data_IF_679505139199
#
_entry.id   IF_679505139199
#
_cell.length_a   1.000
_cell.length_b   1.000
_cell.length_c   1.000
_cell.angle_alpha   90.00
_cell.angle_beta   90.00
_cell.angle_gamma   90.00
#
_symmetry.space_group_name_H-M   'P 1'
#
loop_
_entity.id
_entity.type
_entity.pdbx_description
1 polymer ?
#
# COMPACT_ATOMS: atom_id res chain seq x y z
N UNK A 1 4.90 -29.93 -14.68
CA UNK A 1 6.62 -30.02 -14.52
C UNK A 1 7.08 -28.87 -14.22
N UNK A 2 7.83 -28.74 -12.86
CA UNK A 2 8.41 -28.25 -11.92
C UNK A 2 9.29 -27.13 -12.85
N UNK A 3 9.37 -26.11 -12.85
CA UNK A 3 10.85 -25.05 -13.51
C UNK A 3 11.65 -25.00 -12.97
N UNK A 4 11.83 -25.72 -12.18
CA UNK A 4 13.02 -25.29 -10.73
C UNK A 4 14.36 -26.11 -11.13
N UNK A 5 14.24 -26.59 -12.10
CA UNK A 5 15.58 -27.67 -12.55
C UNK A 5 16.48 -27.15 -13.57
N UNK A 6 16.41 -26.14 -13.65
CA UNK A 6 17.53 -25.04 -14.83
C UNK A 6 18.34 -24.80 -13.84
N UNK A 7 18.42 -24.69 -12.62
CA UNK A 7 19.41 -24.14 -11.78
C UNK A 7 20.74 -24.80 -11.23
N UNK A 8 20.65 -25.99 -11.21
CA UNK A 8 22.30 -26.91 -10.98
C UNK A 8 23.33 -25.76 -11.56
N UNK A 9 24.11 -25.53 -10.82
CA UNK A 9 25.57 -25.08 -11.14
C UNK A 9 26.58 -26.35 -10.22
N UNK A 10 27.19 -27.04 -10.60
CA UNK A 10 28.33 -27.52 -10.13
C UNK A 10 29.60 -26.70 -9.50
N UNK A 11 30.10 -27.20 -7.92
CA UNK A 11 31.41 -26.48 -7.52
C UNK A 11 32.68 -26.11 -8.06
N UNK A 12 32.97 -25.05 -8.46
CA UNK A 12 34.53 -25.31 -8.77
C UNK A 12 35.33 -25.01 -6.96
N UNK A 13 36.42 -25.20 -7.54
CA UNK A 13 37.50 -25.42 -6.89
C UNK A 13 38.38 -24.76 -5.91
N UNK A 14 38.89 -24.96 -4.13
CA UNK A 14 38.96 -24.26 -3.46
C UNK A 14 40.91 -23.58 -3.66
N UNK A 15 41.27 -22.91 -3.71
CA UNK A 15 42.64 -21.87 -3.94
C UNK A 15 42.05 -21.57 -2.21
N UNK A 16 43.81 -22.05 -1.64
CA UNK A 16 44.44 -21.79 -0.20
C UNK A 16 45.40 -20.81 -0.63
N UNK A 17 45.61 -20.39 1.10
CA UNK A 17 46.92 -18.32 0.62
C UNK A 17 48.51 -18.94 1.02
N UNK A 18 49.18 -18.09 0.61
CA UNK A 18 50.34 -17.71 0.72
C UNK A 18 50.29 -16.65 1.50
N UNK A 19 51.56 -17.32 2.51
CA UNK A 19 51.92 -16.50 3.32
C UNK A 19 53.23 -15.22 3.57
N UNK A 20 53.35 -14.58 3.94
CA UNK A 20 54.48 -13.77 4.48
C UNK A 20 54.09 -12.22 5.56
N UNK A 21 54.81 -11.90 5.96
CA UNK A 21 56.19 -12.49 6.69
C UNK A 21 55.87 -11.56 8.37
N UNK A 22 56.76 -12.29 9.33
CA UNK A 22 56.81 -11.83 10.93
C UNK A 22 57.99 -11.01 10.69
N UNK A 23 57.83 -9.94 12.34
CA UNK A 23 58.52 -8.97 12.44
C UNK A 23 57.92 -7.85 13.62
N UNK A 24 58.08 -7.85 14.52
CA UNK A 24 58.70 -8.40 16.10
C UNK A 24 58.51 -7.16 17.46
N UNK A 25 58.23 -8.25 18.01
CA UNK A 25 58.10 -7.71 19.53
C UNK A 25 58.76 -6.30 20.27
N UNK A 26 57.56 -5.53 21.03
CA UNK A 26 58.68 -4.57 22.19
C UNK A 26 57.33 -4.16 22.72
N UNK A 27 57.95 -4.10 23.94
CA UNK A 27 57.37 -4.26 25.31
C UNK A 27 56.30 -2.62 25.64
N UNK A 28 55.31 -3.02 26.81
CA UNK A 28 55.22 -2.27 28.08
C UNK A 28 54.71 -0.42 27.82
N UNK A 29 53.55 -0.37 27.54
CA UNK A 29 53.26 0.77 28.97
C UNK A 29 51.39 0.88 28.45
N UNK A 30 51.00 0.75 29.54
CA UNK A 30 49.73 1.47 30.15
C UNK A 30 49.57 2.51 30.59
N UNK A 31 48.79 3.21 30.31
CA UNK A 31 48.66 4.16 31.47
C UNK A 31 46.70 4.19 30.97
N UNK A 32 46.26 4.02 32.56
CA UNK A 32 44.83 4.64 32.10
C UNK A 32 44.19 6.35 31.78
N UNK A 33 44.03 6.44 30.76
CA UNK A 33 43.24 7.89 30.58
C UNK A 33 41.65 7.82 30.61
N UNK A 34 41.02 8.22 31.27
CA UNK A 34 39.57 8.76 31.48
C UNK A 34 39.08 9.80 30.04
N UNK A 35 38.66 9.43 29.12
CA UNK A 35 38.38 10.49 28.13
C UNK A 35 36.42 10.19 27.85
N UNK A 36 35.86 10.94 28.94
CA UNK A 36 34.67 11.13 28.44
C UNK A 36 34.17 11.79 26.96
N UNK A 37 33.94 11.05 25.82
CA UNK A 37 33.71 11.67 24.91
C UNK A 37 32.05 11.73 24.56
N UNK A 38 31.53 12.69 24.62
CA UNK A 38 30.16 12.90 24.51
C UNK A 38 29.78 13.44 22.93
N UNK A 39 29.70 12.74 22.13
CA UNK A 39 29.63 13.14 20.12
C UNK A 39 28.27 13.41 20.02
N UNK A 40 28.60 14.30 20.31
CA UNK A 40 26.87 15.56 19.31
C UNK A 40 27.30 14.93 18.29
N UNK A 41 26.25 14.51 17.80
CA UNK A 41 26.07 13.69 16.08
C UNK A 41 25.25 15.12 15.90
N UNK A 42 25.72 16.02 15.00
CA UNK A 42 24.87 16.96 14.29
C UNK A 42 24.61 16.38 13.44
N UNK A 43 23.18 16.34 13.52
CA UNK A 43 22.47 15.92 11.75
C UNK A 43 22.41 16.58 11.33
N UNK A 44 23.34 16.85 10.36
CA UNK A 44 23.55 17.46 9.10
C UNK A 44 22.33 16.46 8.18
N UNK A 45 21.30 17.54 7.62
CA UNK A 45 20.21 16.73 7.29
C UNK A 45 20.11 16.94 5.85
N UNK A 46 21.29 16.30 5.42
CA UNK A 46 21.29 15.88 3.66
C UNK A 46 20.11 16.44 3.05
N UNK A 47 20.32 17.71 2.17
CA UNK A 47 19.12 17.78 1.79
C UNK A 47 18.39 16.64 0.39
N UNK A 48 17.27 15.95 0.64
CA UNK A 48 17.02 15.38 -0.11
C UNK A 48 16.90 16.08 -1.68
N UNK A 49 17.01 15.59 -2.89
CA UNK A 49 17.41 15.90 -4.01
C UNK A 49 15.68 16.14 -4.37
N UNK A 50 15.09 17.29 -4.61
CA UNK A 50 13.67 17.77 -4.61
C UNK A 50 13.67 17.34 -5.77
N UNK A 51 13.04 15.99 -6.40
CA UNK A 51 12.79 15.73 -7.47
C UNK A 51 11.57 16.98 -8.03
N UNK A 52 12.11 17.50 -9.12
CA UNK A 52 11.81 18.40 -9.55
C UNK A 52 9.94 17.70 -10.84
N UNK A 53 9.09 18.18 -10.07
CA UNK A 53 7.44 18.07 -10.40
C UNK A 53 7.30 18.02 -11.73
N UNK A 54 7.18 16.97 -12.38
CA UNK A 54 6.55 16.77 -13.94
C UNK A 54 5.33 17.62 -14.40
N UNK A 55 5.09 18.69 -14.69
CA UNK A 55 3.77 19.50 -15.36
C UNK A 55 2.80 18.48 -16.06
N UNK A 56 1.52 18.57 -15.65
CA UNK A 56 0.79 17.77 -16.74
C UNK A 56 1.02 18.13 -17.90
N UNK A 57 1.00 18.97 -18.47
CA UNK A 57 1.28 19.60 -19.95
C UNK A 57 3.09 18.72 -20.14
N UNK A 58 3.74 18.78 -19.97
CA UNK A 58 4.56 17.44 -20.07
C UNK A 58 4.15 15.82 -20.27
N UNK A 59 3.05 15.45 -19.10
CA UNK A 59 3.16 14.52 -18.96
C UNK A 59 1.90 13.80 -20.12
N UNK A 60 1.15 14.92 -20.85
CA UNK A 60 0.37 14.76 -21.94
C UNK A 60 0.78 14.34 -23.17
N UNK A 61 2.36 15.16 -23.04
CA UNK A 61 2.82 14.44 -24.83
C UNK A 61 2.95 13.23 -24.94
N UNK A 62 3.04 12.22 -23.70
CA UNK A 62 2.78 10.78 -23.77
C UNK A 62 1.79 9.75 -23.39
N UNK A 63 1.09 10.70 -23.29
CA UNK A 63 -0.60 10.11 -22.24
C UNK A 63 -1.19 9.63 -23.55
N UNK A 64 -1.89 9.11 -23.57
CA UNK A 64 -3.06 8.49 -24.56
C UNK A 64 -4.42 8.77 -24.23
N UNK A 65 -5.02 9.96 -24.35
CA UNK A 65 -6.06 10.28 -24.63
C UNK A 65 -7.60 8.86 -24.55
N UNK A 66 -8.55 8.94 -23.37
CA UNK A 66 -9.32 8.27 -23.79
C UNK A 66 -10.58 8.45 -25.12
N UNK A 67 -11.03 7.34 -25.37
CA UNK A 67 -12.63 7.50 -26.43
C UNK A 67 -12.97 8.98 -26.46
N UNK A 68 -13.48 9.32 -24.94
CA UNK A 68 -14.32 10.78 -24.93
C UNK A 68 -12.86 12.00 -24.93
N UNK A 69 -11.46 11.61 -25.60
CA UNK A 69 -10.67 12.75 -25.46
C UNK A 69 -10.12 13.79 -23.79
N UNK A 70 -10.18 12.26 -22.90
CA UNK A 70 -9.71 12.95 -21.84
C UNK A 70 -8.67 12.57 -21.47
N UNK A 71 -8.07 13.01 -20.71
CA UNK A 71 -6.35 12.41 -20.01
C UNK A 71 -6.71 12.04 -18.69
N UNK A 72 -5.51 11.47 -18.22
CA UNK A 72 -5.97 11.12 -16.46
C UNK A 72 -6.11 11.73 -15.49
N UNK A 73 -5.89 12.73 -15.90
CA UNK A 73 -5.65 13.55 -14.41
C UNK A 73 -7.09 14.43 -14.73
N UNK A 74 -7.92 14.59 -15.56
CA UNK A 74 -9.24 14.87 -16.21
C UNK A 74 -10.41 14.34 -15.60
N UNK A 75 -9.79 12.57 -15.93
CA UNK A 75 -10.74 11.90 -15.41
C UNK A 75 -10.81 12.12 -13.65
N UNK A 76 -9.57 11.92 -13.27
CA UNK A 76 -9.66 12.17 -12.17
C UNK A 76 -10.20 13.55 -11.45
N UNK A 77 -10.14 14.60 -11.99
CA UNK A 77 -11.28 15.76 -11.87
C UNK A 77 -12.55 15.19 -12.05
N UNK A 78 -13.41 14.15 -12.61
CA UNK A 78 -14.69 14.06 -12.74
C UNK A 78 -14.71 13.22 -11.46
N UNK A 79 -13.71 12.22 -11.33
CA UNK A 79 -14.16 11.67 -9.65
C UNK A 79 -14.20 12.71 -8.28
N UNK A 80 -13.22 13.29 -8.74
CA UNK A 80 -13.54 14.36 -7.50
C UNK A 80 -14.49 15.50 -7.49
N UNK A 81 -15.31 15.89 -8.85
CA UNK A 81 -16.35 17.06 -8.71
C UNK A 81 -17.01 17.46 -8.10
N UNK A 82 -17.73 16.52 -7.88
CA UNK A 82 -19.10 16.36 -6.97
C UNK A 82 -18.52 17.06 -5.38
N UNK A 83 -16.82 17.24 -4.87
CA UNK A 83 -16.50 17.12 -4.02
C UNK A 83 -15.91 18.78 -4.13
N UNK A 84 -16.09 19.78 -5.31
CA UNK A 84 -15.40 20.92 -5.74
C UNK A 84 -16.95 21.98 -6.19
N UNK A 85 -16.49 22.76 -5.34
CA UNK A 85 -17.61 23.89 -5.49
C UNK A 85 -17.64 24.81 -6.87
N UNK A 86 -18.06 25.60 -7.57
CA UNK A 86 -18.31 26.46 -8.67
C UNK A 86 -16.62 27.33 -8.29
N UNK A 87 -16.72 27.62 -7.22
CA UNK A 87 -15.87 29.10 -6.80
C UNK A 87 -15.27 28.88 -5.69
N UNK A 88 -14.29 29.56 -5.36
CA UNK A 88 -13.31 29.65 -3.81
C UNK A 88 -13.21 28.06 -3.32
N UNK A 89 -12.56 26.95 -4.11
CA UNK A 89 -12.13 25.86 -3.86
C UNK A 89 -10.63 26.39 -3.26
N UNK A 90 -10.36 25.28 -2.89
CA UNK A 90 -9.02 24.55 -1.73
C UNK A 90 -8.55 23.04 -2.89
N UNK A 91 -7.88 22.94 -3.09
CA UNK A 91 -7.25 21.76 -4.12
C UNK A 91 -6.34 20.95 -2.97
N UNK A 92 -6.35 19.83 -2.92
CA UNK A 92 -5.52 18.77 -2.27
C UNK A 92 -4.20 19.10 -2.83
N UNK A 93 -2.89 19.32 -1.97
CA UNK A 93 -1.73 18.62 -2.65
C UNK A 93 -1.34 17.82 -3.40
N UNK A 94 -1.71 16.84 -3.40
CA UNK A 94 -1.35 15.53 -4.42
C UNK A 94 -2.09 15.88 -6.02
N UNK A 95 -2.87 16.99 -6.59
CA UNK A 95 -2.41 17.71 -7.68
C UNK A 95 -1.47 18.01 -8.64
N UNK A 96 -0.38 18.50 -7.94
CA UNK A 96 0.81 19.43 -7.95
C UNK A 96 1.72 18.53 -7.89
N UNK A 97 1.74 17.73 -6.79
CA UNK A 97 3.04 17.26 -6.45
C UNK A 97 2.67 15.22 -6.58
N UNK A 98 1.63 15.13 -7.26
CA UNK A 98 1.66 13.55 -7.77
C UNK A 98 1.53 13.78 -9.51
N UNK A 99 0.72 14.71 -9.50
CA UNK A 99 -0.01 14.64 -11.11
C UNK A 99 0.30 15.82 -12.07
N UNK A 100 1.25 16.61 -11.76
CA UNK A 100 1.57 18.28 -12.26
C UNK A 100 0.56 18.94 -12.81
N UNK A 101 -0.49 19.01 -12.05
CA UNK A 101 -1.90 19.80 -12.26
C UNK A 101 -1.27 20.94 -11.07
N UNK A 102 -1.43 22.14 -11.93
CA UNK A 102 -1.18 23.26 -11.07
C UNK A 102 -2.29 24.24 -11.17
N UNK A 103 -3.18 24.13 -12.21
CA UNK A 103 -4.72 24.79 -11.93
C UNK A 103 -5.73 23.82 -12.28
N UNK A 104 -6.49 23.11 -10.97
CA UNK A 104 -7.39 22.11 -11.02
C UNK A 104 -8.56 23.30 -11.21
N UNK A 105 -8.66 24.31 -11.04
CA UNK A 105 -9.85 24.90 -11.30
C UNK A 105 -10.53 25.44 -12.77
N UNK A 106 -9.13 25.76 -13.78
CA UNK A 106 -9.19 25.36 -14.57
C UNK A 106 -9.41 24.38 -15.63
N UNK A 107 -8.84 22.96 -15.16
CA UNK A 107 -9.80 21.59 -15.68
C UNK A 107 -11.00 21.83 -15.42
N UNK A 108 -11.58 21.86 -14.70
CA UNK A 108 -12.91 21.86 -13.91
C UNK A 108 -14.07 22.51 -14.80
N UNK A 109 -13.10 23.99 -15.23
CA UNK A 109 -13.90 24.32 -16.19
C UNK A 109 -14.11 24.11 -17.82
N UNK A 110 -12.85 23.52 -17.92
CA UNK A 110 -13.21 23.10 -19.34
C UNK A 110 -13.70 22.00 -19.35
N UNK A 111 -14.22 20.68 -18.27
CA UNK A 111 -14.90 20.18 -18.08
C UNK A 111 -16.19 20.41 -18.16
N UNK A 112 -16.52 21.40 -17.70
CA UNK A 112 -18.07 21.93 -17.69
C UNK A 112 -18.51 22.56 -19.17
N UNK A 113 -16.95 22.86 -19.49
CA UNK A 113 -17.22 23.84 -21.18
C UNK A 113 -17.67 22.71 -22.35
N UNK A 114 -16.78 21.50 -22.18
CA UNK A 114 -17.05 20.19 -23.28
C UNK A 114 -18.46 19.49 -22.68
N UNK A 115 -19.01 19.63 -21.73
CA UNK A 115 -20.37 19.07 -21.39
C UNK A 115 -20.02 17.87 -20.35
N UNK A 116 -19.18 17.53 -20.00
CA UNK A 116 -19.00 16.49 -18.90
C UNK A 116 -19.04 16.68 -17.34
N UNK A 117 -19.35 18.05 -17.27
CA UNK A 117 -19.85 18.60 -15.87
C UNK A 117 -21.25 19.42 -15.84
N UNK A 118 -21.68 19.58 -15.43
CA UNK A 118 -22.85 20.99 -15.14
C UNK A 118 -22.81 21.67 -13.83
N UNK A 119 -23.36 22.57 -13.59
CA UNK A 119 -23.59 23.19 -12.51
C UNK A 119 -24.61 22.53 -11.39
N UNK A 120 -24.42 21.88 -10.33
CA UNK A 120 -25.28 21.48 -9.24
C UNK A 120 -26.58 22.28 -8.82
N UNK A 121 -27.44 21.60 -8.73
CA UNK A 121 -28.84 21.75 -8.20
C UNK A 121 -28.67 22.25 -6.72
N UNK A 122 -29.95 23.18 -6.23
CA UNK A 122 -30.08 23.69 -5.03
C UNK A 122 -29.60 22.66 -3.65
N UNK A 123 -30.73 21.91 -4.47
CA UNK A 123 -30.38 20.35 -3.10
C UNK A 123 -29.22 20.05 -3.12
N UNK A 124 -28.59 19.38 -4.25
CA UNK A 124 -26.63 19.29 -4.11
C UNK A 124 -25.88 20.09 -3.35
N UNK A 125 -26.17 21.45 -3.21
CA UNK A 125 -25.91 22.23 -2.87
C UNK A 125 -25.92 22.07 -0.98
N UNK A 126 -27.30 21.81 -0.82
CA UNK A 126 -27.39 22.14 0.73
C UNK A 126 -26.85 20.40 1.10
N UNK A 127 -26.93 19.57 0.16
CA UNK A 127 -26.87 18.19 0.86
C UNK A 127 -24.99 18.51 0.67
N UNK A 128 -24.73 19.33 0.64
CA UNK A 128 -22.65 19.44 0.63
C UNK A 128 -22.64 20.14 2.31
N UNK A 129 -23.40 20.69 3.06
CA UNK A 129 -23.30 21.75 3.84
C UNK A 129 -23.38 20.82 4.83
N UNK A 130 -22.54 21.16 6.06
CA UNK A 130 -22.64 20.41 7.08
C UNK A 130 -23.75 20.46 7.53
N UNK A 131 -24.29 18.71 8.12
CA UNK A 131 -25.69 18.73 9.25
C UNK A 131 -26.02 20.16 10.61
N UNK A 132 -24.44 20.48 10.79
CA UNK A 132 -25.00 21.78 11.92
C UNK A 132 -25.56 23.13 11.26
N UNK A 133 -25.32 23.21 10.05
CA UNK A 133 -25.35 24.61 9.24
C UNK A 133 -27.03 24.80 8.91
N UNK A 134 -27.46 23.13 8.38
CA UNK A 134 -28.83 22.39 8.45
C UNK A 134 -29.92 22.31 9.53
N UNK A 135 -28.91 22.51 10.50
CA UNK A 135 -29.81 21.99 12.11
C UNK A 135 -29.67 23.61 12.27
N UNK A 136 -29.01 24.65 12.08
CA UNK A 136 -29.31 26.12 12.26
C UNK A 136 -30.63 26.42 11.47
N UNK A 137 -30.55 26.21 10.54
CA UNK A 137 -31.48 27.24 9.38
C UNK A 137 -32.63 26.85 9.65
N UNK A 138 -32.85 24.91 9.98
CA UNK A 138 -34.24 24.81 10.36
C UNK A 138 -34.60 25.31 11.79
N UNK A 139 -33.56 25.35 12.82
CA UNK A 139 -33.66 26.04 14.26
C UNK A 139 -34.22 27.46 14.30
N UNK A 140 -33.67 28.07 12.83
CA UNK A 140 -33.97 29.65 12.98
C UNK A 140 -35.70 29.52 12.36
N UNK A 141 -36.04 28.80 11.79
CA UNK A 141 -37.31 29.23 11.28
C UNK A 141 -38.47 27.82 12.25
N UNK A 142 -38.06 27.72 13.59
CA UNK A 142 -39.29 27.02 13.87
C UNK A 142 -39.12 25.68 13.56
N UNK A 143 -38.58 24.72 13.06
CA UNK A 143 -38.62 23.64 12.26
C UNK A 143 -37.65 22.53 13.15
N UNK A 144 -38.38 20.97 13.27
CA UNK A 144 -37.64 20.22 13.78
C UNK A 144 -36.43 20.02 13.25
N UNK A 145 -34.94 19.56 13.99
CA UNK A 145 -34.12 19.88 14.27
C UNK A 145 -33.13 18.00 13.82
N UNK A 146 -34.17 17.35 14.57
CA UNK A 146 -33.94 15.67 14.66
C UNK A 146 -33.83 15.07 13.28
N UNK A 147 -33.09 13.84 12.83
CA UNK A 147 -33.18 13.13 11.89
C UNK A 147 -31.50 13.29 11.16
N UNK A 148 -31.48 12.05 10.03
CA UNK A 148 -30.84 11.80 9.56
C UNK A 148 -30.32 13.07 8.33
N UNK A 149 -29.20 13.28 8.21
CA UNK A 149 -29.25 13.97 7.10
C UNK A 149 -29.86 14.56 5.78
N UNK A 150 -30.60 13.57 5.07
CA UNK A 150 -31.07 13.67 4.19
C UNK A 150 -32.58 14.34 4.41
N UNK A 151 -33.07 13.97 6.05
CA UNK A 151 -34.30 13.88 6.31
C UNK A 151 -34.54 15.73 6.80
N UNK A 152 -33.36 16.19 7.09
CA UNK A 152 -32.77 17.73 7.08
C UNK A 152 -32.91 18.23 5.99
N UNK A 153 -32.17 17.95 4.89
CA UNK A 153 -31.83 18.16 3.71
C UNK A 153 -33.42 18.65 3.23
N UNK A 154 -34.21 17.40 3.36
CA UNK A 154 -35.58 17.61 2.83
C UNK A 154 -36.64 18.65 3.10
N UNK A 155 -36.63 18.02 4.50
CA UNK A 155 -37.24 19.26 5.53
C UNK A 155 -37.30 20.44 5.11
N UNK A 156 -36.02 20.97 4.39
CA UNK A 156 -35.56 22.55 4.25
C UNK A 156 -36.04 22.69 2.64
N UNK A 157 -35.52 21.60 1.60
CA UNK A 157 -36.40 21.77 0.79
C UNK A 157 -37.97 21.92 0.65
N UNK A 158 -38.56 21.16 1.26
CA UNK A 158 -40.27 21.27 1.63
C UNK A 158 -40.73 22.68 2.22
N UNK A 159 -40.26 23.10 3.53
CA UNK A 159 -40.75 24.07 4.26
C UNK A 159 -40.52 25.14 4.50
N UNK A 160 -39.22 25.71 3.09
CA UNK A 160 -38.96 26.78 2.92
C UNK A 160 -38.66 27.39 1.37
N UNK A 161 -38.99 28.14 1.30
CA UNK A 161 -38.97 28.90 -0.14
C UNK A 161 -38.34 28.40 -0.78
N UNK A 162 -38.08 28.32 -2.05
CA UNK A 162 -36.61 27.90 -3.02
C UNK A 162 -35.73 29.19 -3.20
N UNK A 163 -36.47 30.37 -3.64
CA UNK A 163 -36.04 32.07 -3.63
C UNK A 163 -34.91 32.14 -2.15
N UNK A 164 -35.51 31.74 -1.03
CA UNK A 164 -34.56 32.39 0.03
C UNK A 164 -33.56 31.12 0.30
N UNK A 165 -33.53 29.29 -0.22
CA UNK A 165 -33.07 28.66 0.02
C UNK A 165 -31.57 29.07 -1.05
N UNK A 166 -32.09 29.31 -2.47
CA UNK A 166 -31.18 30.00 -3.59
C UNK A 166 -29.78 30.77 -3.05
N UNK A 167 -30.87 31.86 -1.88
CA UNK A 167 -29.70 33.01 -1.83
C UNK A 167 -28.85 32.80 -0.30
N UNK A 168 -29.54 31.85 0.48
CA UNK A 168 -28.70 30.97 1.39
C UNK A 168 -27.57 30.75 1.15
N UNK A 169 -27.78 28.84 0.00
CA UNK A 169 -26.88 28.51 -0.28
C UNK A 169 -26.83 28.62 -2.13
N UNK A 170 -26.21 29.76 -2.09
CA UNK A 170 -25.45 30.59 -3.49
C UNK A 170 -24.76 29.76 -4.27
N UNK A 171 -23.36 29.06 -3.39
CA UNK A 171 -22.53 28.55 -3.91
C UNK A 171 -22.56 27.05 -4.35
N UNK A 172 -22.87 26.90 -5.25
CA UNK A 172 -22.68 25.83 -6.36
C UNK A 172 -21.61 24.40 -6.29
N UNK A 173 -21.77 23.13 -6.13
CA UNK A 173 -21.03 22.43 -6.72
C UNK A 173 -20.98 22.03 -8.04
N UNK A 174 -19.79 21.44 -8.97
CA UNK A 174 -20.27 20.76 -9.97
C UNK A 174 -20.42 19.44 -9.58
N UNK A 175 -21.54 18.96 -10.89
CA UNK A 175 -22.13 17.35 -11.02
C UNK A 175 -21.47 16.91 -11.94
N UNK A 176 -21.71 15.40 -12.15
CA UNK A 176 -21.46 15.39 -13.47
C UNK A 176 -22.78 14.80 -14.20
N UNK A 177 -22.38 15.21 -15.77
CA UNK A 177 -23.45 14.84 -16.70
C UNK A 177 -23.54 13.38 -17.17
N UNK A 178 -24.52 13.16 -17.89
CA UNK A 178 -24.22 10.91 -18.54
C UNK A 178 -23.19 11.57 -19.11
N UNK A 179 -23.05 12.14 -19.82
CA UNK A 179 -21.12 12.26 -20.66
C UNK A 179 -20.52 12.11 -19.67
N UNK A 180 -20.65 12.73 -18.89
CA UNK A 180 -19.05 12.75 -17.78
C UNK A 180 -19.12 11.13 -17.05
N UNK A 181 -20.24 10.93 -16.01
CA UNK A 181 -20.51 9.35 -15.86
C UNK A 181 -19.89 8.14 -16.47
N UNK A 182 -20.27 8.48 -17.86
CA UNK A 182 -20.04 7.08 -18.46
C UNK A 182 -18.16 7.11 -19.32
N UNK A 183 -17.74 8.37 -19.48
CA UNK A 183 -16.26 8.83 -19.33
C UNK A 183 -15.71 8.44 -18.06
N UNK A 184 -16.42 8.38 -17.16
CA UNK A 184 -15.19 8.28 -15.33
C UNK A 184 -15.65 6.12 -15.90
N UNK A 185 -16.89 5.92 -15.44
CA UNK A 185 -17.27 4.81 -15.82
C UNK A 185 -15.92 3.67 -17.01
N UNK A 186 -15.73 4.45 -18.00
CA UNK A 186 -14.86 3.92 -19.12
C UNK A 186 -13.74 3.88 -18.37
N UNK A 187 -12.85 4.77 -17.99
CA UNK A 187 -11.76 5.18 -17.28
C UNK A 187 -11.20 5.07 -15.56
N UNK A 188 -12.37 3.83 -15.57
CA UNK A 188 -12.37 3.09 -14.38
C UNK A 188 -10.86 2.98 -13.30
N UNK A 189 -9.89 2.88 -14.50
CA UNK A 189 -8.60 2.72 -13.12
C UNK A 189 -7.94 3.69 -12.93
N UNK A 190 -8.45 5.05 -13.19
CA UNK A 190 -7.79 6.66 -13.28
C UNK A 190 -8.15 6.30 -11.02
N UNK A 191 -9.43 6.58 -10.96
CA UNK A 191 -9.73 6.65 -9.37
C UNK A 191 -9.38 5.65 -8.73
N UNK A 192 -9.09 4.32 -9.07
CA UNK A 192 -8.41 3.02 -8.59
C UNK A 192 -7.14 3.12 -8.60
N UNK A 193 -6.07 3.27 -9.81
CA UNK A 193 -4.94 3.18 -9.09
C UNK A 193 -4.04 4.79 -7.85
N UNK A 194 -5.47 5.51 -8.10
CA UNK A 194 -5.73 6.58 -7.40
C UNK A 194 -5.51 6.52 -5.86
N UNK A 195 -6.18 5.75 -5.56
CA UNK A 195 -6.49 5.03 -4.31
C UNK A 195 -6.20 4.35 -3.89
N UNK A 196 -5.29 3.33 -4.63
CA UNK A 196 -4.52 2.02 -4.11
C UNK A 196 -2.83 2.64 -5.13
N UNK A 197 -2.37 3.52 -4.49
CA UNK A 197 -0.82 3.68 -4.91
C UNK A 197 -0.09 2.42 -4.82
N UNK A 198 0.75 1.66 -6.04
CA UNK A 198 1.78 0.53 -5.91
C UNK A 198 3.01 1.54 -6.61
N UNK A 199 3.64 0.84 -5.67
CA UNK A 199 5.22 1.72 -6.33
C UNK A 199 5.27 3.12 -7.28
N UNK A 200 5.80 2.32 -8.01
CA UNK A 200 5.54 3.98 -9.39
C UNK A 200 4.44 3.23 -10.27
N UNK A 201 3.26 3.28 -9.70
CA UNK A 201 2.63 3.11 -11.04
C UNK A 201 1.20 4.11 -10.52
N UNK A 202 1.06 5.23 -11.14
CA UNK A 202 0.37 5.98 -11.11
C UNK A 202 -0.76 5.97 -12.04
N UNK A 203 -1.62 7.21 -12.33
CA UNK A 203 -2.80 7.02 -13.18
C UNK A 203 -1.82 7.88 -14.84
N UNK A 204 -0.59 7.84 -14.76
CA UNK A 204 -0.19 8.14 -15.96
C UNK A 204 0.77 6.78 -16.44
N UNK A 205 1.27 6.28 -15.30
CA UNK A 205 1.81 4.91 -15.57
C UNK A 205 0.98 4.30 -15.80
N UNK A 206 -0.11 3.75 -15.40
CA UNK A 206 -0.93 3.03 -15.85
C UNK A 206 -1.76 3.00 -16.97
N UNK A 207 -2.19 4.62 -17.33
CA UNK A 207 -2.44 4.84 -19.00
C UNK A 207 -1.83 4.66 -20.14
N UNK A 208 -0.24 4.32 -19.67
CA UNK A 208 0.18 3.73 -21.01
C UNK A 208 0.44 2.22 -21.13
N UNK A 209 0.05 1.57 -20.03
CA UNK A 209 0.38 0.11 -19.51
C UNK A 209 -1.35 -0.82 -20.40
N UNK A 210 -2.39 0.25 -19.70
CA UNK A 210 -3.35 -0.60 -20.16
C UNK A 210 -3.66 -0.32 -21.87
N UNK A 211 -3.10 0.92 -22.65
CA UNK A 211 -3.04 0.73 -24.08
C UNK A 211 -2.24 -0.15 -24.85
N UNK A 212 -1.15 -1.02 -23.81
CA UNK A 212 -0.53 -1.57 -24.47
C UNK A 212 -0.94 -3.33 -24.67
N UNK A 213 -0.79 -3.36 -26.08
CA UNK A 213 -1.31 -5.09 -26.10
C UNK A 213 -0.77 -5.68 -25.05
N UNK A 214 -1.41 -7.16 -24.36
CA UNK A 214 -2.90 -7.48 -25.11
C UNK A 214 -3.75 -6.80 -24.54
N UNK A 215 -4.85 -5.95 -25.14
CA UNK A 215 -5.86 -5.30 -24.55
C UNK A 215 -6.47 -6.32 -23.69
N UNK A 216 -6.27 -5.66 -22.39
CA UNK A 216 -7.53 -6.68 -21.31
C UNK A 216 -7.94 -5.72 -20.05
N UNK A 217 -8.75 -5.91 -18.88
CA UNK A 217 -9.46 -5.21 -18.32
C UNK A 217 -8.46 -4.81 -17.38
N UNK A 218 -8.17 -3.45 -17.13
CA UNK A 218 -7.10 -2.76 -16.07
C UNK A 218 -6.74 -3.77 -14.74
N UNK A 219 -7.55 -4.42 -14.61
CA UNK A 219 -7.23 -5.55 -13.28
C UNK A 219 -6.05 -6.03 -13.39
N UNK A 220 -6.02 -7.00 -14.52
CA UNK A 220 -5.27 -7.90 -15.14
C UNK A 220 -3.62 -7.64 -15.59
N UNK A 221 -4.04 -6.25 -16.00
CA UNK A 221 -2.67 -5.13 -16.35
C UNK A 221 -1.84 -5.17 -14.98
N UNK A 222 -2.23 -4.19 -14.10
CA UNK A 222 -1.97 -4.26 -13.01
C UNK A 222 -1.62 -5.94 -12.48
N UNK A 223 -2.53 -6.94 -12.20
CA UNK A 223 -2.04 -8.28 -12.00
C UNK A 223 -0.63 -8.78 -12.79
N UNK A 224 -0.34 -8.44 -13.80
CA UNK A 224 0.62 -8.79 -14.92
C UNK A 224 1.98 -8.27 -14.07
N UNK A 225 1.72 -6.32 -14.40
CA UNK A 225 2.92 -5.45 -13.71
C UNK A 225 3.20 -6.12 -12.49
N UNK A 226 2.20 -6.17 -11.28
CA UNK A 226 2.85 -6.83 -10.14
C UNK A 226 3.08 -8.34 -10.16
N UNK A 227 3.09 -9.53 -10.64
CA UNK A 227 4.17 -10.45 -11.06
C UNK A 227 5.39 -9.79 -11.67
N UNK A 228 5.09 -9.36 -12.36
CA UNK A 228 6.65 -8.71 -12.72
C UNK A 228 7.49 -8.05 -11.79
N UNK A 229 6.81 -7.24 -11.19
CA UNK A 229 7.98 -6.63 -10.04
C UNK A 229 8.42 -7.85 -9.24
N UNK A 230 7.17 -8.52 -8.48
CA UNK A 230 7.53 -9.43 -7.57
C UNK A 230 8.85 -10.01 -8.52
N UNK A 231 8.89 -10.69 -9.27
CA UNK A 231 10.21 -11.59 -9.96
C UNK A 231 11.38 -10.53 -9.57
N UNK A 232 11.21 -9.41 -9.98
CA UNK A 232 12.38 -8.67 -10.21
C UNK A 232 12.94 -8.03 -8.34
N UNK A 233 12.12 -7.85 -7.79
CA UNK A 233 12.47 -7.64 -6.20
C UNK A 233 13.02 -8.83 -5.40
N UNK A 234 12.47 -10.05 -6.05
CA UNK A 234 12.81 -11.26 -5.44
C UNK A 234 14.30 -11.87 -6.14
N UNK A 235 14.42 -11.18 -7.03
CA UNK A 235 16.20 -11.38 -8.08
C UNK A 235 16.88 -10.40 -7.29
N UNK A 236 16.57 -9.41 -7.26
CA UNK A 236 17.31 -8.49 -6.11
C UNK A 236 17.71 -8.51 -4.41
N UNK A 237 16.96 -9.18 -4.31
CA UNK A 237 17.20 -9.85 -2.36
C UNK A 237 16.03 -8.84 -1.76
N UNK A 238 15.21 -7.96 -2.67
CA UNK A 238 14.11 -7.28 -1.63
C UNK A 238 12.71 -7.85 -1.53
N UNK A 239 13.09 -8.46 -0.51
CA UNK A 239 12.36 -9.71 -0.34
C UNK A 239 10.67 -9.29 0.69
N UNK A 240 10.97 -7.49 1.17
CA UNK A 240 9.94 -6.93 1.69
C UNK A 240 8.97 -6.34 0.62
N UNK A 241 9.53 -6.00 -0.44
CA UNK A 241 8.94 -5.90 -1.61
C UNK A 241 8.41 -6.34 -2.39
N UNK A 242 8.85 -8.13 -2.27
CA UNK A 242 8.41 -8.57 -2.29
C UNK A 242 7.12 -9.58 -2.04
N UNK A 243 6.94 -9.29 -0.90
CA UNK A 243 5.57 -9.62 0.16
C UNK A 243 4.65 -8.41 -0.15
N UNK A 244 4.98 -7.09 -0.38
CA UNK A 244 3.97 -6.41 -0.62
C UNK A 244 3.10 -6.51 -1.90
N UNK A 245 4.01 -6.91 -2.59
CA UNK A 245 3.00 -7.59 -3.99
C UNK A 245 2.36 -7.94 -3.90
N UNK A 246 2.88 -9.42 -2.88
CA UNK A 246 1.75 -10.35 -3.23
C UNK A 246 0.51 -9.99 -1.89
N UNK A 247 0.85 -9.17 -0.88
CA UNK A 247 -0.50 -8.32 -0.67
C UNK A 247 -1.08 -7.79 -1.32
N UNK A 248 -0.70 -6.48 -1.94
CA UNK A 248 -1.13 -6.23 -2.85
C UNK A 248 -2.29 -6.97 -3.98
N UNK A 249 -1.99 -8.18 -4.46
CA UNK A 249 -2.45 -9.37 -5.05
C UNK A 249 -3.61 -10.10 -4.46
N UNK A 250 -3.34 -10.01 -2.61
CA UNK A 250 -4.68 -10.69 -2.57
C UNK A 250 -5.57 -9.52 -2.52
N UNK A 251 -4.99 -8.26 -1.94
CA UNK A 251 -6.55 -7.24 -1.77
C UNK A 251 -7.38 -7.22 -3.04
N UNK A 252 -6.76 -7.46 -4.42
CA UNK A 252 -7.55 -7.72 -5.60
C UNK A 252 -8.18 -8.78 -5.31
N UNK A 253 -7.98 -9.91 -4.61
CA UNK A 253 -8.30 -11.29 -4.67
C UNK A 253 -9.48 -11.24 -3.52
N UNK A 254 -9.61 -9.93 -2.59
CA UNK A 254 -10.44 -9.91 -1.65
C UNK A 254 -11.56 -9.00 -2.66
N UNK A 255 -11.22 -8.15 -3.27
CA UNK A 255 -12.10 -7.04 -4.04
C UNK A 255 -13.41 -8.04 -4.97
N UNK A 256 -12.49 -9.06 -5.36
CA UNK A 256 -13.17 -9.75 -6.74
C UNK A 256 -13.95 -11.40 -5.64
N UNK A 257 -14.08 -11.24 -4.35
CA UNK A 257 -14.61 -11.86 -3.69
C UNK A 257 -14.35 -13.58 -4.11
N UNK A 258 -12.41 -13.87 -4.71
CA UNK A 258 -11.98 -15.04 -4.44
C UNK A 258 -11.04 -15.53 -3.20
N UNK A 259 -11.87 -15.68 -1.87
CA UNK A 259 -11.22 -15.62 -1.00
C UNK A 259 -10.43 -16.79 -0.34
N UNK A 260 -10.80 -17.71 -1.09
CA UNK A 260 -9.51 -18.72 -1.28
C UNK A 260 -8.09 -18.56 -1.67
N UNK A 261 -8.23 -17.80 -2.78
CA UNK A 261 -7.14 -17.60 -3.39
C UNK A 261 -5.81 -16.25 -3.14
N UNK A 262 -7.33 -15.58 -2.18
CA UNK A 262 -6.70 -14.14 -1.38
C UNK A 262 -5.77 -14.82 -0.20
N UNK A 263 -6.45 -15.78 0.64
CA UNK A 263 -5.80 -16.15 1.74
C UNK A 263 -4.98 -17.60 1.32
N UNK A 264 -4.54 -17.81 0.09
CA UNK A 264 -3.46 -18.50 -0.84
C UNK A 264 -1.95 -17.17 -0.67
N UNK A 265 -2.40 -15.91 -1.19
CA UNK A 265 -1.40 -15.08 -1.53
C UNK A 265 -1.29 -14.52 0.05
N UNK A 266 -1.87 -14.50 0.94
CA UNK A 266 -1.71 -14.28 2.42
C UNK A 266 -0.65 -15.17 3.05
N UNK A 267 -1.04 -16.35 2.70
CA UNK A 267 -0.30 -17.49 3.49
C UNK A 267 1.49 -17.48 2.54
N UNK A 268 1.86 -16.78 1.68
CA UNK A 268 2.95 -16.39 1.48
C UNK A 268 4.09 -15.45 1.90
N UNK A 269 2.12 -14.36 1.78
CA UNK A 269 3.25 -13.13 2.95
C UNK A 269 3.35 -13.24 4.36
N UNK A 270 2.76 -14.29 4.97
CA UNK A 270 3.17 -14.69 6.36
C UNK A 270 4.06 -15.35 6.12
N UNK A 271 4.78 -16.72 5.17
CA UNK A 271 5.71 -17.41 4.87
C UNK A 271 6.83 -16.29 5.02
N UNK A 272 6.86 -15.31 4.34
CA UNK A 272 7.95 -14.52 4.09
C UNK A 272 8.41 -13.06 5.34
N UNK A 273 7.09 -13.00 5.89
CA UNK A 273 7.09 -11.67 7.38
C UNK A 273 7.95 -13.07 8.41
N UNK A 274 7.76 -14.44 8.21
CA UNK A 274 8.24 -14.68 8.99
C UNK A 274 9.87 -15.08 8.73
N UNK A 275 10.12 -15.30 7.66
CA UNK A 275 11.63 -15.70 7.20
C UNK A 275 12.60 -15.33 7.71
N UNK A 276 12.31 -14.03 7.68
CA UNK A 276 13.85 -13.47 8.62
C UNK A 276 14.63 -12.39 7.48
N UNK A 277 14.12 -12.71 5.98
CA UNK A 277 14.36 -11.64 5.18
C UNK A 277 13.98 -10.80 5.43
N UNK A 278 14.63 -9.80 4.58
CA UNK A 278 14.41 -7.88 4.57
C UNK A 278 14.40 -7.05 2.73
N UNK A 279 14.92 -6.20 3.01
CA UNK A 279 14.99 -5.77 1.71
C UNK A 279 16.80 -6.09 1.64
N UNK A 280 17.57 -5.78 0.45
CA UNK A 280 19.26 -5.68 0.32
C UNK A 280 19.44 -7.39 1.29
N UNK A 281 18.53 -8.08 1.73
CA UNK A 281 18.77 -9.00 2.05
C UNK A 281 20.36 -9.69 1.62
N UNK A 282 21.10 -10.09 2.05
CA UNK A 282 22.96 -10.64 1.65
C UNK A 282 23.20 -11.93 2.43
N UNK A 283 23.31 -13.25 2.68
CA UNK A 283 23.68 -13.76 3.47
C UNK A 283 24.87 -13.65 4.02
N UNK A 284 26.05 -12.96 3.79
CA UNK A 284 27.22 -12.24 4.10
C UNK A 284 27.16 -11.33 5.16
N UNK A 285 26.11 -10.95 5.48
CA UNK A 285 25.50 -10.25 6.44
C UNK A 285 24.43 -10.86 7.57
N UNK A 286 24.18 -11.79 7.37
CA UNK A 286 23.15 -12.59 7.92
C UNK A 286 23.75 -12.11 9.85
N UNK A 287 25.05 -11.80 10.25
CA UNK A 287 24.96 -11.33 11.55
C UNK A 287 24.43 -10.38 11.87
N UNK A 288 24.41 -9.15 11.27
CA UNK A 288 23.52 -8.16 11.22
C UNK A 288 21.73 -8.15 11.77
N UNK A 289 21.44 -8.64 10.47
CA UNK A 289 20.00 -9.04 10.28
C UNK A 289 19.49 -9.93 11.82
N UNK A 290 20.69 -10.89 11.80
CA UNK A 290 20.47 -11.94 12.93
C UNK A 290 19.92 -10.97 14.69
N UNK A 291 20.28 -10.12 15.02
CA UNK A 291 20.81 -9.52 15.86
C UNK A 291 18.78 -8.62 16.24
N UNK A 292 17.80 -9.03 15.14
CA UNK A 292 16.84 -8.16 15.33
C UNK A 292 16.15 -9.67 15.12
N UNK A 293 16.32 -10.80 14.83
CA UNK A 293 15.26 -12.46 14.75
C UNK A 293 15.17 -12.46 16.35
N UNK A 294 15.18 -12.46 17.77
CA UNK A 294 15.11 -13.19 18.56
C UNK A 294 15.19 -11.90 19.77
N UNK A 295 14.66 -12.45 20.70
CA UNK A 295 12.87 -12.97 21.25
C UNK A 295 11.77 -12.07 20.59
N UNK A 296 10.91 -12.60 20.91
CA UNK A 296 9.33 -12.39 20.10
C UNK A 296 9.34 -10.62 20.33
N UNK A 297 9.45 -10.06 21.60
CA UNK A 297 9.08 -8.99 22.39
C UNK A 297 10.15 -8.01 21.14
N UNK A 298 11.43 -8.50 20.57
CA UNK A 298 12.34 -7.94 19.89
C UNK A 298 12.47 -7.80 18.54
N UNK A 299 11.81 -8.82 17.79
CA UNK A 299 12.00 -9.41 16.67
C UNK A 299 11.25 -8.53 15.78
N UNK A 300 11.78 -8.57 14.31
CA UNK A 300 11.23 -8.22 13.30
C UNK A 300 10.25 -9.12 11.89
N UNK A 301 10.83 -9.85 12.61
CA UNK A 301 10.28 -11.26 12.03
C UNK A 301 8.87 -12.07 12.74
N UNK A 302 7.91 -10.95 12.55
CA UNK A 302 6.43 -10.86 13.09
C UNK A 302 5.49 -10.69 12.21
N UNK A 303 4.11 -11.34 12.37
CA UNK A 303 3.04 -10.64 11.14
C UNK A 303 2.37 -9.45 11.79
N UNK A 304 2.48 -8.61 10.38
CA UNK A 304 1.74 -7.32 10.74
C UNK A 304 0.30 -7.41 11.20
N UNK A 305 -0.66 -6.72 12.07
CA UNK A 305 -1.84 -6.24 12.51
C UNK A 305 -2.85 -6.50 11.09
N UNK A 306 -2.60 -5.84 10.25
CA UNK A 306 -3.94 -5.81 9.31
C UNK A 306 -3.43 -7.29 8.46
N UNK A 307 -2.38 -7.72 8.43
CA UNK A 307 -2.16 -9.01 7.78
C UNK A 307 -2.67 -10.26 9.01
N UNK A 308 -2.40 -10.62 9.74
CA UNK A 308 -3.38 -11.08 11.04
C UNK A 308 -5.24 -11.05 10.51
N UNK A 309 -5.30 -9.91 10.21
CA UNK A 309 -6.60 -9.49 10.78
C UNK A 309 -7.22 -10.27 9.20
N UNK A 310 -6.22 -9.68 8.25
CA UNK A 310 -7.16 -10.14 7.01
C UNK A 310 -6.76 -11.93 6.47
N UNK A 311 -5.99 -12.49 7.24
CA UNK A 311 -6.22 -14.10 7.56
C UNK A 311 -7.17 -14.37 8.14
N UNK A 312 -7.44 -13.77 9.19
CA UNK A 312 -8.61 -14.49 9.97
C UNK A 312 -10.07 -13.46 9.41
N UNK A 313 -10.12 -12.48 8.72
CA UNK A 313 -11.66 -12.49 7.69
C UNK A 313 -11.15 -13.43 6.84
N UNK A 314 -10.40 -14.12 5.94
CA UNK A 314 -10.56 -15.27 5.23
C UNK A 314 -11.06 -16.11 6.04
N UNK A 315 -10.76 -16.56 7.01
CA UNK A 315 -10.67 -17.72 7.78
C UNK A 315 -12.56 -17.67 7.97
N UNK A 316 -12.80 -16.50 8.44
CA UNK A 316 -14.58 -16.42 8.62
C UNK A 316 -15.71 -16.32 7.52
N UNK A 317 -14.72 -15.76 6.09
CA UNK A 317 -15.74 -15.82 4.99
C UNK A 317 -15.70 -17.51 4.30
N UNK A 318 -15.11 -18.01 4.74
CA UNK A 318 -14.22 -19.43 4.20
C UNK A 318 -15.45 -20.47 5.31
N UNK A 319 -15.77 -19.71 6.77
CA UNK A 319 -16.60 -20.62 7.63
C UNK A 319 -15.65 -21.88 8.19
N UNK A 320 -14.20 -21.40 7.92
CA UNK A 320 -13.00 -22.51 8.48
C UNK A 320 -12.88 -22.62 9.72
N UNK A 321 -12.80 -23.59 10.30
CA UNK A 321 -12.04 -23.55 11.94
C UNK A 321 -10.24 -23.56 11.77
N UNK A 322 -9.37 -23.23 13.19
CA UNK A 322 -8.37 -23.10 13.07
C UNK A 322 -7.60 -24.25 12.28
N UNK A 323 -7.52 -25.23 12.59
CA UNK A 323 -7.25 -26.65 12.10
C UNK A 323 -7.68 -26.86 10.94
N UNK A 324 -8.29 -26.62 10.02
CA UNK A 324 -8.66 -26.27 8.28
C UNK A 324 -8.07 -25.03 8.31
N UNK A 325 -7.69 -23.77 8.84
CA UNK A 325 -6.97 -22.32 8.13
C UNK A 325 -5.54 -23.00 8.22
N UNK A 326 -4.79 -23.68 9.48
CA UNK A 326 -3.60 -24.03 9.39
C UNK A 326 -3.59 -25.19 8.11
N UNK A 327 -4.38 -25.92 7.79
CA UNK A 327 -4.23 -27.17 7.03
C UNK A 327 -4.21 -26.69 5.58
N UNK A 328 -4.92 -25.02 5.26
CA UNK A 328 -4.69 -24.72 3.81
C UNK A 328 -3.63 -23.71 3.87
N UNK A 329 -3.10 -22.78 5.00
CA UNK A 329 -1.99 -22.16 5.00
C UNK A 329 -0.75 -23.34 4.43
N UNK A 330 -0.68 -24.13 5.00
CA UNK A 330 0.30 -25.28 5.28
C UNK A 330 0.37 -25.50 3.75
N UNK A 331 -0.42 -26.06 3.17
CA UNK A 331 -0.70 -26.23 1.61
C UNK A 331 0.09 -25.34 0.73
N UNK A 332 0.30 -24.17 1.16
CA UNK A 332 0.63 -23.03 0.14
C UNK A 332 1.81 -22.96 0.70
N UNK A 333 2.04 -22.72 2.17
CA UNK A 333 3.44 -22.51 2.56
C UNK A 333 4.61 -23.55 1.90
N UNK A 334 3.93 -24.91 1.99
CA UNK A 334 5.19 -26.27 2.19
C UNK A 334 5.73 -26.40 0.43
N UNK A 335 4.34 -25.46 -0.39
CA UNK A 335 5.23 -25.12 -1.83
C UNK A 335 6.10 -24.10 -2.45
N UNK A 336 6.78 -23.36 -1.25
CA UNK A 336 7.26 -22.20 -1.44
C UNK A 336 8.80 -22.61 -0.50
N UNK A 337 10.09 -21.60 -1.36
CA UNK A 337 11.31 -22.31 -0.80
C UNK A 337 12.15 -20.63 -0.55
N UNK A 338 12.61 -20.22 0.42
CA UNK A 338 13.09 -18.96 1.02
C UNK A 338 14.84 -19.24 0.87
N UNK A 339 15.76 -18.29 0.97
CA UNK A 339 17.12 -18.37 0.95
C UNK A 339 17.01 -18.83 2.69
N UNK A 340 16.59 -17.99 3.69
CA UNK A 340 16.81 -17.99 4.88
C UNK A 340 15.33 -18.09 5.43
N UNK A 341 14.40 -19.07 6.35
CA UNK A 341 13.75 -19.05 7.05
C UNK A 341 13.83 -19.58 8.65
N UNK A 342 13.15 -18.65 9.61
CA UNK A 342 12.93 -18.88 10.98
C UNK A 342 12.27 -19.85 11.17
N UNK A 343 10.92 -20.11 11.25
CA UNK A 343 9.87 -20.66 11.77
C UNK A 343 9.99 -21.86 10.45
N UNK A 344 9.11 -23.04 11.09
CA UNK A 344 8.70 -23.79 10.55
C UNK A 344 6.94 -23.42 9.35
N UNK A 345 7.02 -23.95 8.77
CA UNK A 345 5.21 -23.61 7.72
C UNK A 345 4.10 -24.06 8.94
N UNK A 346 4.88 -25.33 9.70
CA UNK A 346 3.41 -25.50 10.94
C UNK A 346 4.00 -24.06 11.91
N UNK A 347 4.97 -23.66 12.61
CA UNK A 347 5.07 -22.50 13.43
C UNK A 347 4.38 -21.49 12.80
N UNK A 348 4.75 -20.79 11.47
CA UNK A 348 4.17 -20.05 10.88
C UNK A 348 2.55 -19.81 10.88
N UNK A 349 1.83 -20.75 10.06
CA UNK A 349 0.29 -21.00 10.86
C UNK A 349 -0.12 -20.34 12.24
N UNK A 350 0.68 -21.38 13.13
CA UNK A 350 0.53 -21.19 14.60
C UNK A 350 0.63 -20.16 15.21
N UNK A 351 1.64 -18.95 14.37
CA UNK A 351 2.27 -17.76 15.05
C UNK A 351 1.00 -16.72 14.53
N UNK A 352 0.62 -17.26 13.29
CA UNK A 352 -0.43 -16.15 13.06
C UNK A 352 -1.97 -16.08 13.62
N UNK A 353 -2.46 -17.44 14.22
CA UNK A 353 -3.42 -17.38 15.13
C UNK A 353 -2.89 -16.98 16.92
N UNK A 354 -1.72 -17.24 17.19
CA UNK A 354 -1.35 -16.69 18.37
C UNK A 354 -1.20 -15.18 18.44
N UNK A 355 -0.61 -14.25 17.60
CA UNK A 355 -0.50 -13.11 17.25
C UNK A 355 -2.00 -12.70 17.40
N UNK A 356 -3.00 -12.92 16.29
CA UNK A 356 -4.23 -12.88 16.20
C UNK A 356 -5.36 -12.63 18.25
N UNK A 357 -4.66 -13.56 18.57
CA UNK A 357 -4.82 -13.57 20.14
C UNK A 357 -4.63 -13.06 20.87
N UNK A 358 -3.16 -12.21 20.36
CA UNK A 358 -2.24 -11.75 21.55
C UNK A 358 -1.45 -12.42 22.60
N UNK A 359 -1.46 -13.93 22.25
CA UNK A 359 -1.31 -15.35 22.71
C UNK A 359 0.77 -14.93 22.93
N UNK A 360 0.93 -13.76 23.92
CA UNK A 360 2.53 -13.50 24.30
C UNK A 360 3.20 -14.99 24.88
N UNK A 361 2.41 -15.45 25.44
CA UNK A 361 3.27 -16.63 26.28
C UNK A 361 3.70 -17.86 25.54
N UNK A 362 2.61 -18.14 24.59
CA UNK A 362 3.25 -19.06 23.59
C UNK A 362 4.06 -18.92 22.21
N UNK A 363 3.67 -17.51 21.94
CA UNK A 363 4.70 -16.75 21.39
C UNK A 363 6.36 -16.77 21.75
N UNK A 364 6.34 -16.25 23.33
CA UNK A 364 7.76 -16.36 23.33
C UNK A 364 8.26 -18.30 23.45
N UNK A 365 7.27 -18.90 23.58
CA UNK A 365 8.39 -20.33 24.02
C UNK A 365 7.92 -20.96 22.57
N UNK A 366 7.61 -20.31 21.40
CA UNK A 366 7.80 -20.79 19.93
C UNK A 366 9.20 -19.84 19.04
N UNK A 367 9.34 -18.78 20.11
CA UNK A 367 10.77 -17.88 19.19
C UNK A 367 11.62 -18.54 19.82
N UNK A 368 11.54 -18.85 21.38
CA UNK A 368 12.37 -19.47 22.04
C UNK A 368 13.29 -21.00 21.56
N UNK A 369 12.24 -22.02 20.86
CA UNK A 369 12.70 -23.12 19.98
C UNK A 369 12.87 -22.89 18.91
N UNK A 370 12.37 -21.55 17.81
CA UNK A 370 13.15 -21.39 16.67
C UNK A 370 14.39 -20.42 16.88
N UNK A 371 14.97 -19.76 18.03
CA UNK A 371 16.26 -19.29 18.27
C UNK A 371 16.86 -20.46 18.66
N UNK A 372 16.73 -21.72 19.48
CA UNK A 372 17.53 -23.00 19.26
C UNK A 372 18.09 -23.57 18.06
N UNK A 373 16.94 -23.83 17.25
CA UNK A 373 17.00 -24.21 15.82
C UNK A 373 17.99 -23.21 15.03
N UNK A 374 17.86 -22.09 15.13
CA UNK A 374 18.69 -21.27 14.39
C UNK A 374 20.39 -21.27 15.09
N UNK A 375 20.48 -20.92 16.09
CA UNK A 375 21.69 -21.52 16.72
C UNK A 375 22.45 -22.55 16.27
N UNK A 376 21.49 -24.22 16.31
CA UNK A 376 22.10 -25.29 15.36
C UNK A 376 22.42 -24.94 14.36
N UNK A 377 22.26 -24.44 13.26
CA UNK A 377 22.44 -23.74 12.07
C UNK A 377 23.28 -22.66 11.76
N UNK A 378 23.47 -21.64 12.44
CA UNK A 378 24.74 -20.80 12.73
C UNK A 378 25.27 -20.19 14.08
N UNK A 379 25.99 -21.54 14.63
CA UNK A 379 26.41 -21.60 15.74
C UNK A 379 27.45 -20.18 16.34
N UNK A 380 28.06 -19.83 15.47
CA UNK A 380 29.11 -18.92 15.38
C UNK A 380 28.19 -17.36 15.50
N UNK A 381 26.51 -16.89 14.93
CA UNK A 381 25.76 -15.71 14.70
C UNK A 381 25.48 -15.47 15.98
N UNK A 382 25.90 -14.37 16.64
CA UNK A 382 24.91 -13.70 17.76
C UNK A 382 23.71 -13.15 17.24
N UNK A 383 22.83 -13.41 18.28
CA UNK A 383 21.10 -13.39 17.93
C UNK A 383 20.52 -13.82 19.70
#
# INVERSE_FOLDING_TARGET
>A
MSFFDLFRKKPAQSVKPVASDKMATGTAKQPKSNISSSVKVTSEIIPSVTDEVIPAEKRIKDAIASKHGLYPHEVLMLYYADSYFTEDNSFQGFWWYRYGVRDVQKGLRSLLDRGFLQIGNLQSAIEKENATVLKSELKARGLKVSGKKDELVQRLMTEIPHEELNSRFAKRTYQLTELGKQALEEEGYVPYIHRHPLEDLDIWSLNKIIHEPPYMPYRDKIWGYLNKRSMEHFAAGNFGLYRNCRHHMSNFLMEEKKIKDALGMLSEVVFYDLSGLSNGYDPKYLDIFAQSFFPYKDSTATVALGITSAVIQCQKELSLTDDELKAVMLDRMNRLSAPLHLFTPEECADIVLMESRRDTDALTKIYAKAKRRFKQNYPNIKC
#
